data_IF_551858545602
#
_entry.id   IF_551858545602
#
_cell.length_a   1.000
_cell.length_b   1.000
_cell.length_c   1.000
_cell.angle_alpha   90.00
_cell.angle_beta   90.00
_cell.angle_gamma   90.00
#
_symmetry.space_group_name_H-M   'P 1'
#
loop_
_entity.id
_entity.type
_entity.pdbx_description
1 polymer ?
#
# COMPACT_ATOMS: atom_id res chain seq x y z
N UNK A 1 14.84 -1.77 20.37
CA UNK A 1 15.45 -1.59 19.45
C UNK A 1 15.54 -2.67 18.43
N UNK A 2 15.13 -2.83 17.42
CA UNK A 2 14.88 -3.95 16.57
C UNK A 2 15.84 -3.88 15.61
N UNK A 3 17.18 -5.10 14.74
CA UNK A 3 18.10 -4.96 13.82
C UNK A 3 17.66 -4.28 12.99
N UNK A 4 18.98 -3.59 11.99
CA UNK A 4 18.97 -3.00 11.46
C UNK A 4 18.32 -3.29 9.83
N UNK A 5 17.87 -4.18 10.12
CA UNK A 5 17.01 -5.45 8.84
C UNK A 5 15.37 -5.31 9.07
N UNK A 6 15.27 -5.03 10.34
CA UNK A 6 13.98 -5.38 10.79
C UNK A 6 13.31 -3.75 10.57
N UNK A 7 11.68 -4.07 10.70
CA UNK A 7 11.12 -2.98 11.09
C UNK A 7 10.34 -2.97 12.50
N UNK A 8 10.98 -1.99 13.06
CA UNK A 8 9.77 -1.62 14.29
C UNK A 8 8.20 -0.90 14.29
N UNK A 9 7.11 -2.33 14.57
CA UNK A 9 5.86 -1.50 14.53
C UNK A 9 6.11 -0.53 15.53
N UNK A 10 4.72 -0.17 15.78
CA UNK A 10 4.14 1.11 16.51
C UNK A 10 3.84 0.60 17.81
N UNK A 11 3.85 -1.06 17.83
CA UNK A 11 3.11 -1.77 18.86
C UNK A 11 4.26 -2.19 19.64
N UNK A 12 5.79 -1.62 18.93
CA UNK A 12 7.30 -2.12 19.68
C UNK A 12 7.32 -3.83 19.61
N UNK A 13 6.42 -4.09 18.24
CA UNK A 13 7.43 -5.79 18.44
C UNK A 13 7.97 -4.94 17.16
N UNK A 14 8.91 -6.08 16.58
CA UNK A 14 10.11 -6.40 15.23
C UNK A 14 9.52 -7.72 14.12
N UNK A 15 9.25 -6.90 13.11
CA UNK A 15 9.10 -7.71 11.91
C UNK A 15 10.40 -7.76 10.79
N UNK A 16 9.92 -8.42 9.87
CA UNK A 16 11.07 -8.39 8.75
C UNK A 16 11.08 -7.34 8.17
N UNK A 17 12.28 -6.43 7.62
CA UNK A 17 11.53 -5.13 6.76
C UNK A 17 11.56 -5.31 5.46
N UNK A 18 11.25 -7.00 5.09
CA UNK A 18 10.43 -7.24 3.47
C UNK A 18 9.03 -7.44 4.45
N UNK A 19 8.54 -7.39 5.43
CA UNK A 19 7.07 -7.37 5.87
C UNK A 19 6.98 -6.29 5.57
N UNK A 20 7.56 -5.21 5.27
CA UNK A 20 6.77 -4.02 5.39
C UNK A 20 6.13 -3.90 4.37
N UNK A 21 4.62 -2.98 4.03
CA UNK A 21 4.30 -3.22 3.24
C UNK A 21 4.19 -4.56 2.03
N UNK A 22 3.60 -5.40 2.79
CA UNK A 22 3.72 -6.75 1.70
C UNK A 22 2.16 -6.93 1.63
N UNK A 23 1.37 -6.17 2.38
CA UNK A 23 -0.20 -6.57 1.99
C UNK A 23 -0.40 -7.77 3.30
N UNK A 24 0.11 -8.06 4.01
CA UNK A 24 0.39 -8.94 5.04
C UNK A 24 0.17 -8.10 6.32
N UNK A 25 -0.50 -8.59 7.51
CA UNK A 25 -0.49 -7.76 8.80
C UNK A 25 0.36 -8.93 9.45
N UNK A 26 1.80 -8.03 9.68
CA UNK A 26 2.44 -8.61 10.53
C UNK A 26 2.63 -8.18 11.74
N UNK A 27 2.63 -6.75 11.49
CA UNK A 27 2.35 -5.97 12.81
C UNK A 27 0.52 -6.32 13.75
N UNK A 28 0.57 -6.42 15.11
CA UNK A 28 -0.32 -6.66 15.84
C UNK A 28 -1.44 -5.19 15.57
N UNK A 29 -0.65 -4.20 15.54
CA UNK A 29 -1.28 -3.19 15.43
C UNK A 29 -1.67 -2.73 13.59
N UNK A 30 -1.46 -2.96 12.90
CA UNK A 30 -0.94 -3.43 11.22
C UNK A 30 -0.14 -1.86 11.05
N UNK A 31 0.59 -1.41 11.81
CA UNK A 31 1.77 -0.36 11.22
C UNK A 31 2.90 -0.79 10.54
N UNK A 32 3.05 -1.97 10.07
CA UNK A 32 3.54 -2.13 8.95
C UNK A 32 3.11 -2.24 7.84
N UNK A 33 1.91 -1.95 7.86
CA UNK A 33 1.00 -1.46 6.52
C UNK A 33 0.57 0.02 6.35
N UNK A 34 1.04 0.66 7.30
CA UNK A 34 0.57 1.87 7.85
C UNK A 34 1.95 2.85 7.28
N UNK A 35 1.12 3.88 6.20
CA UNK A 35 2.16 5.14 5.57
C UNK A 35 2.87 4.73 4.68
N UNK A 36 2.56 3.16 3.80
CA UNK A 36 3.09 2.66 2.78
C UNK A 36 2.99 3.61 1.11
N UNK A 37 4.21 4.27 0.86
CA UNK A 37 4.48 4.77 -0.07
C UNK A 37 4.19 3.83 -1.33
N UNK A 38 3.16 3.70 -2.05
CA UNK A 38 3.10 2.60 -3.16
C UNK A 38 4.47 2.80 -3.96
N UNK A 39 4.87 1.61 -4.63
CA UNK A 39 6.19 1.92 -5.94
C UNK A 39 5.82 3.13 -7.09
N UNK A 40 6.72 3.66 -7.23
CA UNK A 40 6.95 4.70 -8.28
C UNK A 40 5.69 4.20 -9.42
N UNK A 41 5.26 3.02 -9.48
CA UNK A 41 4.23 2.60 -10.85
C UNK A 41 3.09 2.43 -10.09
N UNK A 42 2.72 2.75 -8.76
CA UNK A 42 1.63 2.40 -8.36
C UNK A 42 0.68 3.60 -7.91
N UNK A 43 -0.21 3.42 -7.53
CA UNK A 43 -1.74 4.73 -6.82
C UNK A 43 -2.00 4.06 -5.36
N UNK A 44 -1.91 5.25 -4.76
CA UNK A 44 -2.14 4.69 -3.43
C UNK A 44 -3.76 5.09 -3.24
N UNK A 45 -4.38 4.32 -2.96
CA UNK A 45 -5.57 4.17 -2.76
C UNK A 45 -5.89 5.43 -1.34
N UNK A 46 -7.05 5.60 -1.20
CA UNK A 46 -7.26 6.55 0.11
C UNK A 46 -7.54 5.22 1.44
N UNK A 47 -7.54 3.92 1.33
CA UNK A 47 -7.69 2.88 2.16
C UNK A 47 -5.96 2.60 2.36
N UNK A 48 -4.93 2.87 1.25
CA UNK A 48 -3.47 2.81 1.60
C UNK A 48 -3.57 1.54 1.06
N UNK A 49 -4.14 1.13 0.13
CA UNK A 49 -3.85 -0.09 -0.87
C UNK A 49 -3.08 0.30 -1.88
N UNK A 50 -2.53 -0.36 -2.47
CA UNK A 50 -1.47 -0.06 -3.54
C UNK A 50 -2.10 -0.92 -4.80
N UNK A 51 -2.05 -0.21 -5.64
CA UNK A 51 -2.95 -0.90 -7.15
C UNK A 51 -1.76 -0.23 -8.39
N UNK A 52 -1.38 -1.53 -9.26
CA UNK A 52 -0.45 -1.35 -9.83
C UNK A 52 -0.88 -0.87 -11.24
N UNK A 53 0.36 0.14 -11.73
CA UNK A 53 0.00 0.34 -12.74
C UNK A 53 -0.55 -0.08 -14.03
N UNK A 54 -0.59 -1.18 -14.21
CA UNK A 54 -1.63 -1.76 -15.25
C UNK A 54 -2.97 -2.14 -14.70
N UNK A 55 -3.49 -1.63 -13.99
CA UNK A 55 -4.90 -1.71 -13.30
C UNK A 55 -4.86 -0.10 -12.94
N UNK A 56 -4.49 1.03 -13.58
CA UNK A 56 -5.09 2.44 -13.26
C UNK A 56 -5.65 2.31 -14.69
N UNK A 57 -6.94 2.44 -14.66
CA UNK A 57 -7.61 2.97 -16.02
C UNK A 57 -8.03 1.90 -16.36
N UNK A 58 -7.91 0.44 -16.09
CA UNK A 58 -8.30 -0.41 -17.27
C UNK A 58 -10.35 -0.74 -16.98
N UNK A 59 -11.01 -0.21 -16.70
CA UNK A 59 -12.11 -0.06 -16.35
C UNK A 59 -12.51 -0.76 -15.35
N UNK A 60 -12.10 -1.46 -14.23
CA UNK A 60 -11.99 -2.14 -13.41
C UNK A 60 -11.93 -0.78 -11.95
N UNK A 61 -12.84 -1.04 -11.12
CA UNK A 61 -12.73 -0.74 -9.78
C UNK A 61 -11.82 -0.96 -8.71
N UNK A 62 -10.72 -1.01 -8.63
CA UNK A 62 -9.93 -1.89 -7.73
C UNK A 62 -9.83 -0.83 -7.02
N UNK A 63 -9.66 -0.02 -6.96
CA UNK A 63 -9.60 1.35 -5.86
C UNK A 63 -11.20 1.20 -4.63
N UNK A 64 -11.01 1.81 -3.79
CA UNK A 64 -12.08 2.12 -3.02
C UNK A 64 -12.66 3.54 -3.58
N UNK A 65 -13.84 3.75 -3.81
CA UNK A 65 -13.97 4.74 -4.79
C UNK A 65 -14.01 5.50 -6.25
N UNK A 66 -13.17 4.01 -6.76
CA UNK A 66 -12.65 3.67 -7.81
C UNK A 66 -11.74 5.33 -8.55
N UNK A 67 -10.57 5.14 -7.29
CA UNK A 67 -9.81 6.73 -7.71
C UNK A 67 -8.54 6.11 -8.84
N UNK A 68 -8.25 4.63 -8.74
CA UNK A 68 -7.87 3.94 -9.96
C UNK A 68 -8.36 4.40 -11.45
N UNK A 69 -9.67 4.94 -11.69
CA UNK A 69 -10.35 5.33 -12.29
C UNK A 69 -10.84 6.77 -12.73
N UNK A 70 -10.88 7.46 -11.68
CA UNK A 70 -11.19 9.00 -11.49
C UNK A 70 -9.81 9.79 -12.04
N UNK A 71 -8.50 9.45 -12.61
CA UNK A 71 -7.76 10.67 -13.50
C UNK A 71 -7.54 10.71 -14.42
N UNK A 72 -7.73 8.89 -15.26
CA UNK A 72 -7.44 9.39 -16.48
C UNK A 72 -8.55 9.92 -16.96
N UNK A 73 -8.18 10.57 -18.11
CA UNK A 73 -8.54 12.10 -18.96
C UNK A 73 -9.19 11.31 -19.62
N UNK A 74 -10.73 11.87 -19.18
CA UNK A 74 -11.94 11.61 -19.87
C UNK A 74 -12.14 11.14 -20.72
N UNK A 75 -11.79 10.56 -21.99
CA UNK A 75 -12.05 10.17 -23.52
C UNK A 75 -13.10 9.12 -23.45
N UNK A 76 -13.94 9.96 -23.13
CA UNK A 76 -15.54 9.90 -24.45
C UNK A 76 -16.17 11.04 -23.98
#
# INVERSE_FOLDING_TARGET
KCASYEFQCASGHCISGSSRCDSDYNCMDRSDEDGCKCFTNELTCSSGRCIPSINLCDGVKDCEHGLDELRCGELI
#
